data_IF_958574669928
#
_entry.id   IF_958574669928
#
_cell.length_a   1.000
_cell.length_b   1.000
_cell.length_c   1.000
_cell.angle_alpha   90.00
_cell.angle_beta   90.00
_cell.angle_gamma   90.00
#
_symmetry.space_group_name_H-M   'P 1'
#
loop_
_entity.id
_entity.type
_entity.pdbx_description
1 polymer ?
#
# COMPACT_ATOMS: atom_id res chain seq x y z
N UNK A 1 -19.44 15.75 4.78
CA UNK A 1 -18.04 15.56 5.32
C UNK A 1 -17.50 14.49 3.88
N UNK A 2 -16.66 14.37 3.52
CA UNK A 2 -16.11 13.95 1.95
C UNK A 2 -15.45 13.46 2.03
N UNK A 3 -15.92 11.85 2.18
CA UNK A 3 -15.07 10.53 1.84
C UNK A 3 -14.27 10.38 0.78
N UNK A 4 -12.86 10.15 0.71
CA UNK A 4 -11.70 10.20 0.11
C UNK A 4 -12.13 8.74 -0.97
N UNK A 5 -12.63 7.79 0.20
CA UNK A 5 -12.69 6.37 0.03
C UNK A 5 -14.12 6.01 0.69
N UNK A 6 -15.33 5.66 -1.05
CA UNK A 6 -16.48 5.21 -0.40
C UNK A 6 -16.63 3.85 -1.39
N UNK A 7 -16.75 2.83 -0.16
CA UNK A 7 -17.35 1.66 -0.32
C UNK A 7 -18.69 1.38 -0.63
N UNK A 8 -19.24 1.14 -1.55
CA UNK A 8 -20.91 0.74 -1.41
C UNK A 8 -21.12 -0.61 -1.89
N UNK A 9 -21.59 -1.07 -0.94
CA UNK A 9 -22.49 -2.01 -0.66
C UNK A 9 -21.49 -3.84 -1.08
N UNK A 10 -19.96 -3.38 -1.23
CA UNK A 10 -19.36 -4.29 -1.87
C UNK A 10 -18.89 -5.39 -0.86
N UNK A 11 -18.67 -6.79 -1.84
CA UNK A 11 -18.60 -8.14 -1.16
C UNK A 11 -17.48 -8.73 -2.29
N UNK A 12 -17.04 -9.75 -1.38
CA UNK A 12 -15.98 -10.64 -2.47
C UNK A 12 -16.37 -12.24 -1.55
N UNK A 13 -16.81 -13.08 -2.63
CA UNK A 13 -16.95 -14.54 -2.93
C UNK A 13 -15.83 -15.05 -3.98
N UNK A 14 -15.11 -16.01 -2.99
CA UNK A 14 -14.08 -16.68 -4.02
C UNK A 14 -14.58 -18.09 -4.35
N UNK A 15 -15.23 -18.58 -5.65
CA UNK A 15 -16.04 -20.19 -5.58
C UNK A 15 -17.55 -19.60 -4.84
N UNK A 16 -17.27 -20.66 -3.64
CA UNK A 16 -18.80 -21.07 -2.64
C UNK A 16 -18.46 -20.19 -1.93
N UNK A 17 -16.96 -19.69 -1.21
CA UNK A 17 -17.01 -18.80 -0.17
C UNK A 17 -17.42 -17.32 -0.12
N UNK A 18 -18.05 -16.86 0.76
CA UNK A 18 -18.22 -15.43 0.69
C UNK A 18 -16.80 -15.20 1.86
N UNK A 19 -15.87 -14.18 1.69
CA UNK A 19 -14.79 -13.95 2.50
C UNK A 19 -15.38 -12.73 3.03
N UNK A 20 -15.70 -11.41 2.37
CA UNK A 20 -16.13 -10.31 2.42
C UNK A 20 -17.87 -10.18 2.57
N UNK A 21 -18.98 -9.92 3.60
CA UNK A 21 -19.90 -9.61 3.35
C UNK A 21 -19.98 -8.12 2.78
N UNK A 22 -21.43 -8.34 2.24
CA UNK A 22 -22.06 -6.70 1.81
C UNK A 22 -21.42 -5.67 2.82
N UNK A 23 -20.87 -4.49 2.58
CA UNK A 23 -20.54 -3.46 3.19
C UNK A 23 -20.26 -1.98 2.76
N UNK A 24 -21.10 -1.36 3.36
CA UNK A 24 -20.85 0.33 2.87
C UNK A 24 -20.55 0.83 3.92
N UNK A 25 -19.28 1.69 3.45
CA UNK A 25 -17.86 2.62 4.49
C UNK A 25 -17.36 3.28 3.62
N UNK A 26 -17.50 4.41 4.26
CA UNK A 26 -16.01 5.88 4.13
C UNK A 26 -15.02 5.99 4.94
N UNK A 27 -14.31 6.28 4.13
CA UNK A 27 -12.69 7.08 5.05
C UNK A 27 -12.73 8.01 4.67
N UNK A 28 -13.29 8.95 5.60
CA UNK A 28 -12.68 10.84 5.63
C UNK A 28 -11.19 10.76 5.41
N UNK A 29 -10.47 12.06 4.22
CA UNK A 29 -9.77 12.24 3.72
C UNK A 29 -8.98 13.41 5.09
N UNK A 30 -7.45 12.70 4.72
CA UNK A 30 -6.93 13.53 5.81
C UNK A 30 -6.75 12.85 7.22
N UNK A 31 -7.24 11.33 7.24
CA UNK A 31 -6.87 10.90 8.82
C UNK A 31 -6.82 9.49 8.64
N UNK A 32 -6.40 8.96 9.88
CA UNK A 32 -5.71 7.86 9.97
C UNK A 32 -6.73 6.98 10.50
N UNK A 33 -6.91 6.07 9.67
CA UNK A 33 -8.39 5.20 9.88
C UNK A 33 -7.72 3.39 10.83
N UNK A 34 -8.16 2.66 11.65
CA UNK A 34 -7.74 1.75 11.52
C UNK A 34 -8.86 0.31 11.30
N UNK A 35 -8.45 -0.56 10.43
CA UNK A 35 -9.40 -1.60 10.03
C UNK A 35 -9.48 -3.08 11.45
N UNK A 36 -10.00 -3.31 12.02
CA UNK A 36 -9.51 -4.40 12.95
C UNK A 36 -10.75 -5.07 13.21
N UNK A 37 -10.31 -6.38 13.00
CA UNK A 37 -10.87 -7.44 12.91
C UNK A 37 -10.40 -8.58 13.35
N UNK A 38 -10.58 -9.93 13.11
CA UNK A 38 -9.72 -11.36 13.95
C UNK A 38 -9.06 -11.80 12.20
N UNK A 39 -7.95 -12.22 12.42
CA UNK A 39 -7.48 -13.30 11.11
C UNK A 39 -8.30 -14.08 10.50
N UNK A 40 -8.91 -13.91 9.11
CA UNK A 40 -9.04 -14.27 7.77
C UNK A 40 -10.59 -13.51 8.06
N UNK A 41 -10.90 -12.39 8.38
CA UNK A 41 -11.66 -11.12 8.93
C UNK A 41 -12.33 -10.22 7.22
N UNK A 42 -11.05 -10.77 6.37
CA UNK A 42 -11.31 -9.89 4.81
C UNK A 42 -10.53 -8.93 5.33
N UNK A 43 -9.87 -8.23 5.81
CA UNK A 43 -9.01 -6.65 6.07
C UNK A 43 -8.67 -6.93 4.93
N UNK A 44 -7.18 -7.87 4.70
CA UNK A 44 -5.86 -8.05 3.11
C UNK A 44 -6.92 -7.57 1.89
N UNK A 45 -8.15 -8.54 2.09
CA UNK A 45 -9.25 -8.21 0.78
C UNK A 45 -9.88 -7.09 0.29
N UNK A 46 -10.41 -6.46 1.90
CA UNK A 46 -10.79 -5.24 1.20
C UNK A 46 -9.96 -4.28 1.03
N UNK A 47 -8.47 -4.10 1.33
CA UNK A 47 -7.61 -3.14 0.82
C UNK A 47 -6.71 -3.79 -0.38
N UNK A 48 -6.57 -4.79 -0.94
CA UNK A 48 -6.56 -5.18 -2.27
C UNK A 48 -7.71 -4.76 -2.95
N UNK A 49 -8.60 -4.70 -2.56
CA UNK A 49 -10.54 -4.01 -3.26
C UNK A 49 -10.18 -2.48 -3.09
N UNK A 50 -9.77 -1.73 -2.37
CA UNK A 50 -9.34 -0.43 -2.52
C UNK A 50 -8.52 -0.18 -3.34
N UNK A 51 -7.37 -1.06 -3.61
CA UNK A 51 -6.34 -0.60 -4.20
C UNK A 51 -6.42 -0.62 -5.63
N UNK A 52 -7.32 -1.43 -5.93
CA UNK A 52 -7.50 -2.02 -7.76
C UNK A 52 -7.36 -3.63 -7.63
N UNK A 53 -6.66 -4.24 -6.63
CA UNK A 53 -5.51 -5.78 -7.05
C UNK A 53 -6.90 -6.84 -7.19
N UNK A 54 -7.27 -6.29 -6.28
CA UNK A 54 -8.59 -7.19 -6.25
C UNK A 54 -10.11 -6.77 -6.83
N UNK A 55 -11.04 -7.10 -7.79
CA UNK A 55 -12.44 -6.61 -7.96
C UNK A 55 -13.33 -7.15 -7.20
N UNK A 56 -14.12 -6.45 -6.52
CA UNK A 56 -15.35 -6.77 -5.54
C UNK A 56 -16.64 -7.77 -6.86
N UNK A 57 -17.03 -8.60 -5.71
CA UNK A 57 -17.87 -9.53 -6.07
C UNK A 57 -19.23 -8.68 -6.58
N UNK A 58 -19.91 -7.85 -5.37
CA UNK A 58 -20.73 -6.70 -5.90
C UNK A 58 -20.46 -5.52 -5.84
N UNK A 59 -21.19 -4.63 -5.64
CA UNK A 59 -20.84 -2.79 -5.15
C UNK A 59 -19.86 -2.06 -6.05
N UNK A 60 -19.62 -1.23 -5.59
CA UNK A 60 -18.51 -0.54 -6.11
C UNK A 60 -17.35 0.62 -4.51
N UNK A 61 -15.90 0.99 -5.42
CA UNK A 61 -15.17 1.24 -4.54
C UNK A 61 -14.80 2.37 -5.73
N UNK A 62 -14.69 3.79 -4.64
CA UNK A 62 -14.54 4.87 -5.11
C UNK A 62 -13.23 5.33 -4.40
N UNK A 63 -11.96 6.34 -4.88
CA UNK A 63 -11.20 6.47 -4.46
C UNK A 63 -11.24 8.02 -5.00
N UNK A 64 -10.63 8.60 -4.14
CA UNK A 64 -11.09 9.95 -4.68
C UNK A 64 -11.80 10.51 -5.62
N UNK A 65 -12.19 10.66 -6.61
CA UNK A 65 -13.54 10.95 -7.81
C UNK A 65 -13.41 10.04 -8.90
N UNK A 66 -12.57 8.93 -8.42
CA UNK A 66 -12.68 7.99 -9.79
C UNK A 66 -13.30 6.40 -9.02
N UNK A 67 -14.10 5.66 -9.96
CA UNK A 67 -14.41 4.89 -9.67
C UNK A 67 -13.32 3.60 -10.21
N UNK A 68 -12.95 2.61 -9.07
CA UNK A 68 -11.75 1.71 -9.19
C UNK A 68 -12.48 0.51 -10.22
N UNK A 69 -11.78 -0.38 -11.44
CA UNK A 69 -12.27 -1.22 -12.07
C UNK A 69 -12.81 -0.70 -13.20
N UNK A 70 -13.31 0.76 -13.13
CA UNK A 70 -14.33 1.63 -14.17
C UNK A 70 -13.64 2.86 -14.91
N UNK A 71 -13.39 3.48 -14.39
CA UNK A 71 -12.39 4.80 -14.13
C UNK A 71 -10.90 4.76 -14.69
N UNK A 72 -10.37 4.00 -13.22
CA UNK A 72 -9.00 3.64 -13.44
C UNK A 72 -8.76 2.23 -12.98
N UNK A 73 -7.95 1.46 -13.46
CA UNK A 73 -7.26 0.27 -12.77
C UNK A 73 -7.04 0.21 -11.14
N UNK A 74 -6.56 1.46 -11.10
CA UNK A 74 -5.95 1.43 -9.57
C UNK A 74 -5.67 3.05 -9.24
N UNK A 75 -5.82 3.15 -8.07
CA UNK A 75 -5.89 4.81 -7.64
C UNK A 75 -4.52 5.22 -7.95
N UNK A 76 -4.18 6.46 -8.25
CA UNK A 76 -3.51 7.37 -8.84
C UNK A 76 -2.17 7.77 -8.17
N UNK A 77 -2.43 7.92 -6.94
CA UNK A 77 -1.55 7.99 -5.56
C UNK A 77 -1.61 7.54 -4.68
N UNK A 78 -1.03 5.99 -4.53
CA UNK A 78 -1.10 5.32 -3.56
C UNK A 78 0.39 4.64 -3.31
N UNK A 79 0.32 4.23 -2.31
CA UNK A 79 1.50 3.63 -1.23
C UNK A 79 1.11 2.32 -0.66
N UNK A 80 1.77 1.64 -0.87
CA UNK A 80 1.00 0.62 -0.13
C UNK A 80 2.23 -0.50 0.14
N UNK A 81 1.67 -0.93 1.68
CA UNK A 81 2.16 -2.63 2.51
C UNK A 81 0.40 -3.52 2.54
N UNK A 82 1.19 -4.42 1.08
CA UNK A 82 0.13 -5.78 1.38
C UNK A 82 0.89 -7.11 1.52
N UNK A 83 0.94 -7.96 2.76
CA UNK A 83 1.77 -9.21 2.65
C UNK A 83 3.15 -8.62 3.17
N UNK A 84 3.70 -9.60 2.86
CA UNK A 84 5.81 -9.15 2.94
C UNK A 84 5.49 -8.56 1.02
N UNK A 85 6.54 -7.04 1.25
CA UNK A 85 7.25 -7.05 0.34
C UNK A 85 8.78 -7.65 0.27
N UNK A 86 9.44 -8.16 -0.70
CA UNK A 86 10.24 -9.12 -0.99
C UNK A 86 11.56 -7.58 -2.07
N UNK A 87 12.48 -7.64 -1.20
CA UNK A 87 13.37 -6.69 -1.78
C UNK A 87 14.23 -7.59 -2.47
N UNK A 88 15.41 -7.10 -3.54
CA UNK A 88 16.68 -8.07 -4.12
C UNK A 88 17.71 -8.17 -2.83
N UNK A 89 18.03 -9.34 -2.48
CA UNK A 89 18.75 -9.30 -1.76
C UNK A 89 20.13 -8.63 -1.40
N UNK A 90 20.91 -8.76 -2.90
CA UNK A 90 22.19 -8.01 -3.03
C UNK A 90 22.29 -7.06 -3.22
N UNK A 91 21.10 -6.35 -3.38
CA UNK A 91 21.52 -4.97 -3.80
C UNK A 91 21.06 -3.90 -2.06
N UNK A 92 21.43 -3.02 -1.86
CA UNK A 92 21.62 -2.21 -1.15
C UNK A 92 20.11 -1.56 -0.75
N UNK A 93 19.44 -1.03 0.02
CA UNK A 93 18.36 -0.58 0.10
C UNK A 93 18.08 0.56 -0.37
N UNK A 94 19.11 1.56 -0.75
CA UNK A 94 19.18 2.76 -1.78
C UNK A 94 18.83 2.41 -3.31
N UNK A 95 19.63 0.97 -3.82
CA UNK A 95 19.52 0.43 -4.88
C UNK A 95 18.35 0.32 -4.99
N UNK A 96 17.58 -0.72 -4.12
CA UNK A 96 16.00 -1.25 -4.57
C UNK A 96 15.39 -0.35 -4.42
N UNK A 97 15.35 1.59 -4.16
CA UNK A 97 14.27 2.02 -4.09
C UNK A 97 14.70 3.01 -5.00
N UNK A 98 16.07 2.93 -5.36
CA UNK A 98 16.46 3.52 -6.71
C UNK A 98 15.78 2.73 -8.32
N UNK A 99 15.94 1.58 -8.18
CA UNK A 99 15.17 0.92 -8.90
C UNK A 99 13.85 1.26 -9.46
N UNK A 100 13.08 1.19 -8.44
CA UNK A 100 11.84 1.14 -8.48
C UNK A 100 11.86 2.59 -8.91
N UNK A 101 11.92 3.76 -8.19
CA UNK A 101 12.14 5.15 -8.42
C UNK A 101 12.05 5.58 -10.02
N UNK A 102 12.96 4.58 -10.32
CA UNK A 102 13.56 4.48 -12.01
C UNK A 102 12.04 4.23 -12.91
N UNK A 103 11.81 2.80 -12.44
CA UNK A 103 10.64 2.90 -13.31
C UNK A 103 9.11 3.67 -13.58
N UNK A 104 9.37 4.57 -12.45
CA UNK A 104 8.13 5.55 -12.45
C UNK A 104 8.73 7.00 -12.97
N UNK A 105 9.99 7.07 -12.67
CA UNK A 105 10.87 8.14 -13.19
C UNK A 105 10.30 9.80 -12.16
N UNK A 106 10.54 9.67 -11.56
CA UNK A 106 9.85 10.94 -10.29
C UNK A 106 10.53 11.45 -9.68
N UNK A 107 11.48 10.46 -9.17
CA UNK A 107 12.36 10.73 -7.64
C UNK A 107 13.90 11.03 -7.97
N UNK A 108 14.29 12.20 -7.14
CA UNK A 108 15.75 12.64 -7.13
C UNK A 108 16.24 11.50 -6.60
N UNK A 109 18.22 10.99 -6.54
CA UNK A 109 18.91 10.81 -5.59
C UNK A 109 18.77 11.33 -3.86
N UNK A 110 18.09 12.49 -3.68
CA UNK A 110 18.03 13.34 -2.72
C UNK A 110 17.01 12.67 -2.03
N UNK A 111 15.64 12.77 -2.60
CA UNK A 111 14.64 12.37 -1.98
C UNK A 111 14.67 11.31 -0.93
N UNK A 112 15.33 10.02 -2.43
CA UNK A 112 15.35 8.95 -2.22
C UNK A 112 16.39 8.39 -0.47
N UNK A 113 17.38 9.37 -0.47
CA UNK A 113 18.26 9.50 0.64
C UNK A 113 17.76 10.33 1.77
N UNK A 114 16.72 11.14 1.70
CA UNK A 114 15.69 11.44 2.72
C UNK A 114 14.42 10.97 2.98
N UNK A 115 14.31 9.85 2.51
CA UNK A 115 13.52 8.83 2.66
C UNK A 115 13.67 7.56 3.83
N UNK A 116 15.00 7.40 3.39
CA UNK A 116 15.55 6.53 4.15
C UNK A 116 16.11 7.04 5.07
N UNK A 117 16.48 7.70 5.66
CA UNK A 117 16.66 8.84 6.77
C UNK A 117 15.44 8.68 8.07
N UNK A 118 14.52 9.31 7.15
CA UNK A 118 13.16 9.33 7.86
C UNK A 118 12.35 7.79 8.60
N UNK A 119 12.64 6.90 7.47
CA UNK A 119 12.86 5.38 8.11
C UNK A 119 13.79 4.68 9.20
N UNK A 120 14.55 5.71 9.39
CA UNK A 120 16.16 5.18 10.60
C UNK A 120 17.18 4.56 9.60
N UNK A 121 17.36 4.69 8.28
CA UNK A 121 18.04 3.66 7.86
C UNK A 121 19.09 4.61 6.57
N UNK A 122 19.16 5.75 7.27
CA UNK A 122 20.46 6.65 5.81
C UNK A 122 21.31 5.97 6.27
N UNK A 123 21.88 5.73 8.04
CA UNK A 123 23.08 5.04 8.21
C UNK A 123 23.87 3.47 7.47
N UNK A 124 22.92 2.87 7.09
CA UNK A 124 22.93 1.88 6.59
C UNK A 124 24.26 1.36 5.75
N UNK A 125 24.26 2.58 4.83
CA UNK A 125 25.40 2.47 3.37
C UNK A 125 24.98 1.58 2.36
N UNK A 126 25.93 1.08 2.19
CA UNK A 126 26.34 -0.33 0.90
C UNK A 126 25.59 -1.41 1.48
N UNK A 127 25.13 -1.63 2.87
CA UNK A 127 25.13 -2.76 3.33
C UNK A 127 23.63 -3.83 2.51
N UNK A 128 23.73 -5.08 2.30
CA UNK A 128 23.11 -5.22 1.19
C UNK A 128 21.47 -6.10 2.21
N UNK A 129 20.55 -5.82 1.24
CA UNK A 129 19.11 -5.86 2.14
C UNK A 129 19.44 -7.60 2.82
N UNK A 130 19.91 -8.76 2.30
CA UNK A 130 19.94 -10.07 2.76
C UNK A 130 20.73 -10.28 4.47
N UNK A 131 21.33 -8.66 4.46
CA UNK A 131 21.79 -8.71 5.91
C UNK A 131 21.39 -8.19 7.19
N UNK A 132 20.20 -7.62 6.09
CA UNK A 132 18.65 -6.45 7.36
C UNK A 132 17.72 -8.03 8.34
N UNK A 133 17.99 -7.01 9.49
CA UNK A 133 16.94 -7.76 10.31
C UNK A 133 15.79 -7.71 9.64
N UNK A 134 14.68 -8.12 10.01
CA UNK A 134 13.22 -8.11 10.15
C UNK A 134 12.50 -6.58 9.90
N UNK A 135 13.14 -6.13 11.60
CA UNK A 135 12.81 -4.44 11.39
C UNK A 135 13.24 -3.17 10.64
N UNK A 136 14.42 -3.86 10.15
CA UNK A 136 14.98 -2.82 8.80
C UNK A 136 14.52 -3.06 7.41
N UNK A 137 13.65 -4.70 7.55
CA UNK A 137 13.24 -4.50 6.09
C UNK A 137 11.60 -3.88 6.40
N UNK A 138 11.16 -4.30 7.33
CA UNK A 138 9.67 -3.65 7.58
C UNK A 138 10.18 -1.98 7.29
N UNK A 139 10.91 -1.38 8.23
CA UNK A 139 11.13 -0.26 7.66
C UNK A 139 11.78 0.19 6.01
N UNK A 140 12.47 -0.70 5.19
CA UNK A 140 12.75 -0.20 3.81
C UNK A 140 11.23 -0.36 3.37
N UNK A 141 10.47 -1.19 3.58
CA UNK A 141 9.33 -1.51 2.92
C UNK A 141 8.00 -0.08 3.00
N UNK A 142 8.24 0.15 4.23
CA UNK A 142 7.49 2.04 4.35
C UNK A 142 8.28 2.96 3.85
N UNK A 143 9.17 2.56 3.53
CA UNK A 143 10.50 3.67 3.15
C UNK A 143 10.15 3.48 1.27
N UNK A 144 9.50 2.47 0.96
CA UNK A 144 9.12 2.24 -0.35
C UNK A 144 7.83 2.83 -0.42
N UNK A 145 6.59 2.71 0.04
CA UNK A 145 5.65 2.80 0.57
C UNK A 145 4.97 4.47 0.53
N UNK A 146 6.17 5.41 1.42
CA UNK A 146 6.08 6.90 1.19
C UNK A 146 6.72 7.48 0.27
N UNK A 147 7.58 6.60 -0.13
CA UNK A 147 8.51 7.57 -1.57
C UNK A 147 8.41 8.59 -2.00
N UNK A 148 7.21 8.17 -2.77
CA UNK A 148 6.31 9.10 -3.60
C UNK A 148 5.38 10.18 -2.97
N UNK A 149 5.26 10.40 -2.01
CA UNK A 149 3.93 11.18 -1.06
C UNK A 149 2.78 10.81 -1.53
N UNK A 150 2.19 9.43 -1.34
CA UNK A 150 1.07 9.36 -1.81
C UNK A 150 -0.09 10.12 -0.96
N UNK A 151 -0.81 10.37 -1.46
CA UNK A 151 -2.61 10.88 -1.71
C UNK A 151 -2.74 9.60 -0.49
N UNK A 152 -2.94 8.55 -0.60
CA UNK A 152 -3.58 7.44 0.01
C UNK A 152 -2.30 6.41 0.21
N UNK A 153 -2.40 6.07 1.49
CA UNK A 153 -1.29 4.96 2.17
C UNK A 153 -2.14 3.90 3.29
N UNK A 154 -1.95 2.35 2.59
CA UNK A 154 -2.78 1.55 2.87
C UNK A 154 -1.58 0.52 3.02
N UNK A 155 -1.56 0.04 4.60
CA UNK A 155 -0.63 -0.92 5.64
C UNK A 155 -1.05 -1.82 6.09
N UNK A 156 -0.70 -3.18 5.47
CA UNK A 156 -1.47 -4.25 5.96
C UNK A 156 -0.18 -5.09 7.42
N UNK A 157 -0.61 -5.03 8.75
CA UNK A 157 0.55 -5.37 9.61
C UNK A 157 1.62 -5.07 9.20
N UNK A 158 2.08 -3.83 9.29
CA UNK A 158 3.04 -2.78 8.83
C UNK A 158 4.38 -3.38 10.12
#
# INVERSE_FOLDING_TARGET
>A
MNDYIQLTNISKTFGKQTVLQPLTMGFEEGMIHGIIGRNGSGKTVLMKMILGILQPTTGTVIVGDKRIGKDVDFPESAGAIIETIEFIPYMSAYQNLADIAAMRGNLSKTQIKEVLEMVGLGNVGRKHVSKFSMGMRQRLAIAQAVMESPKLLILDEP
#
